data_IF_829053590870
#
_entry.id   IF_829053590870
#
_cell.length_a   1.000
_cell.length_b   1.000
_cell.length_c   1.000
_cell.angle_alpha   90.00
_cell.angle_beta   90.00
_cell.angle_gamma   90.00
#
_symmetry.space_group_name_H-M   'P 1'
#
loop_
_entity.id
_entity.type
_entity.pdbx_description
1 polymer ?
#
# COMPACT_ATOMS: atom_id res chain seq x y z
N UNK A 1 33.84 44.11 -28.66
CA UNK A 1 32.49 43.44 -28.76
C UNK A 1 31.76 45.14 -29.20
N UNK A 2 31.30 45.69 -29.89
CA UNK A 2 30.12 46.85 -29.74
C UNK A 2 29.08 46.67 -29.28
N UNK A 3 28.49 47.79 -29.08
CA UNK A 3 27.14 47.83 -28.38
C UNK A 3 25.79 47.07 -28.77
N UNK A 4 25.94 47.04 -30.41
CA UNK A 4 25.13 46.31 -30.99
C UNK A 4 24.94 45.11 -31.11
N UNK A 5 25.96 44.55 -30.53
CA UNK A 5 26.60 42.62 -30.61
C UNK A 5 26.19 42.39 -29.09
N UNK A 6 26.36 43.18 -28.30
CA UNK A 6 25.72 43.18 -27.06
C UNK A 6 24.47 43.53 -26.63
N UNK A 7 23.75 43.94 -27.18
CA UNK A 7 22.58 44.27 -27.03
C UNK A 7 21.70 42.74 -27.84
N UNK A 8 22.29 42.70 -28.94
CA UNK A 8 21.54 41.51 -29.68
C UNK A 8 21.82 40.08 -28.67
N UNK A 9 22.90 39.96 -28.14
CA UNK A 9 23.60 39.07 -27.56
C UNK A 9 22.11 38.70 -26.09
N UNK A 10 21.86 39.83 -25.60
CA UNK A 10 21.30 40.33 -24.33
C UNK A 10 19.75 39.95 -24.83
N UNK A 11 19.48 40.44 -25.64
CA UNK A 11 17.59 39.99 -26.24
C UNK A 11 17.87 38.70 -26.67
N UNK A 12 18.51 37.77 -26.90
CA UNK A 12 18.68 36.57 -27.34
C UNK A 12 18.60 35.43 -26.13
N UNK A 13 19.40 35.93 -25.28
CA UNK A 13 19.61 35.22 -23.92
C UNK A 13 18.14 35.54 -23.27
N UNK A 14 17.63 37.05 -23.48
CA UNK A 14 16.05 37.26 -22.47
C UNK A 14 14.79 36.52 -23.56
N UNK A 15 15.22 35.81 -25.15
CA UNK A 15 14.11 35.25 -25.67
C UNK A 15 14.02 34.01 -25.27
N UNK A 16 15.46 33.26 -25.22
CA UNK A 16 15.63 31.46 -24.63
C UNK A 16 15.15 31.60 -23.18
N UNK A 17 15.19 32.59 -22.17
CA UNK A 17 14.38 33.00 -20.56
C UNK A 17 13.17 32.60 -21.23
N UNK A 18 12.03 32.97 -21.78
CA UNK A 18 11.17 33.06 -21.66
C UNK A 18 10.30 31.60 -22.66
N UNK A 19 11.41 30.38 -23.23
CA UNK A 19 10.53 29.35 -23.36
C UNK A 19 11.30 28.59 -22.39
N UNK A 20 11.67 28.56 -21.31
CA UNK A 20 11.27 27.61 -19.99
C UNK A 20 9.88 28.04 -19.30
N UNK A 21 8.84 27.95 -19.76
CA UNK A 21 7.84 27.83 -19.09
C UNK A 21 7.96 26.34 -18.84
N UNK A 22 7.48 25.88 -17.58
CA UNK A 22 7.54 24.86 -17.20
C UNK A 22 6.26 23.72 -17.79
N UNK A 23 6.36 22.83 -18.96
CA UNK A 23 5.76 22.23 -19.28
C UNK A 23 4.48 21.72 -18.40
N UNK A 24 3.44 22.03 -17.97
CA UNK A 24 2.04 21.75 -17.27
C UNK A 24 2.68 20.78 -17.28
N UNK A 25 3.01 19.71 -16.90
CA UNK A 25 2.99 18.19 -16.84
C UNK A 25 1.60 17.83 -16.37
N UNK A 26 0.76 17.13 -17.29
CA UNK A 26 -0.58 16.93 -17.11
C UNK A 26 -0.81 16.11 -15.71
N UNK A 27 -0.96 16.65 -14.66
CA UNK A 27 -1.34 16.35 -13.47
C UNK A 27 -1.50 14.57 -13.76
N UNK A 28 -1.27 13.68 -12.77
CA UNK A 28 -1.32 12.37 -12.94
C UNK A 28 -2.46 12.12 -12.65
N UNK A 29 -3.39 11.84 -12.96
CA UNK A 29 -4.92 11.13 -12.80
C UNK A 29 -4.88 9.50 -12.83
N UNK A 30 -4.41 8.75 -11.86
CA UNK A 30 -4.80 7.82 -11.25
C UNK A 30 -6.12 6.76 -12.35
N UNK A 31 -6.91 7.67 -11.93
CA UNK A 31 -8.40 6.86 -12.41
C UNK A 31 -8.64 6.96 -13.63
N UNK A 32 -7.94 8.12 -14.50
CA UNK A 32 -8.26 8.22 -15.92
C UNK A 32 -7.81 6.89 -16.90
N UNK A 33 -6.88 6.22 -15.94
CA UNK A 33 -6.73 5.09 -16.52
C UNK A 33 -6.79 3.56 -16.91
N UNK A 34 -7.66 3.74 -16.42
CA UNK A 34 -8.75 2.25 -16.51
C UNK A 34 -10.21 2.20 -16.18
N UNK A 35 -11.03 1.30 -16.50
CA UNK A 35 -12.46 1.26 -16.31
C UNK A 35 -12.19 0.73 -14.70
N UNK A 36 -13.51 0.90 -14.15
CA UNK A 36 -13.56 0.61 -12.59
C UNK A 36 -15.42 0.73 -12.68
N UNK A 37 -15.58 -0.24 -11.37
CA UNK A 37 -16.68 -0.41 -11.02
C UNK A 37 -17.04 1.08 -10.21
N UNK A 38 -18.14 1.67 -10.76
CA UNK A 38 -18.90 3.14 -10.04
C UNK A 38 -19.14 3.07 -9.09
N UNK A 39 -19.27 1.43 -8.27
CA UNK A 39 -20.30 1.76 -7.09
C UNK A 39 -18.91 1.38 -6.15
N UNK A 40 -17.89 1.57 -6.20
CA UNK A 40 -16.42 1.07 -5.12
C UNK A 40 -15.98 2.57 -4.90
N UNK A 41 -15.90 3.07 -4.09
CA UNK A 41 -15.78 4.37 -3.51
C UNK A 41 -13.97 4.39 -3.89
N UNK A 42 -13.84 5.52 -4.22
CA UNK A 42 -12.18 5.86 -4.51
C UNK A 42 -11.54 6.26 -3.17
N UNK A 43 -10.60 5.92 -2.84
CA UNK A 43 -9.85 6.88 -1.42
C UNK A 43 -9.91 8.27 -1.22
N UNK A 44 -9.96 9.22 -2.45
CA UNK A 44 -9.96 10.41 -2.16
C UNK A 44 -11.29 11.24 -1.75
N UNK A 45 -12.49 10.08 -1.98
CA UNK A 45 -14.10 10.37 -1.92
C UNK A 45 -13.96 10.16 -0.34
N UNK A 46 -13.41 9.38 0.07
CA UNK A 46 -13.40 8.97 1.45
C UNK A 46 -12.86 9.96 2.74
N UNK A 47 -11.74 9.98 1.97
CA UNK A 47 -10.37 10.87 2.62
C UNK A 47 -10.55 12.61 2.89
N UNK A 48 -10.93 13.00 1.74
CA UNK A 48 -11.49 14.41 1.37
C UNK A 48 -10.37 15.21 0.55
N UNK A 49 -9.50 14.47 0.66
CA UNK A 49 -8.36 14.96 -0.12
C UNK A 49 -7.80 13.94 -0.89
N UNK A 50 -7.03 14.41 -2.03
CA UNK A 50 -6.26 13.17 -2.89
C UNK A 50 -5.22 12.52 -2.25
N UNK A 51 -4.85 11.18 -2.66
CA UNK A 51 -3.82 9.78 -1.94
C UNK A 51 -2.53 11.08 -2.74
N UNK A 52 -2.10 10.85 -1.30
CA UNK A 52 -0.51 11.51 -1.32
C UNK A 52 -0.51 13.32 -1.58
N UNK A 53 -1.57 14.04 -1.06
CA UNK A 53 -1.41 15.50 -1.12
C UNK A 53 -1.24 15.89 0.58
N UNK A 54 -1.41 14.43 1.32
CA UNK A 54 -1.13 14.44 2.84
C UNK A 54 -0.90 12.86 3.45
N UNK A 55 -0.53 13.15 4.50
CA UNK A 55 -0.11 11.71 5.11
C UNK A 55 -1.12 11.18 5.73
N UNK A 56 -2.06 10.08 5.00
CA UNK A 56 -2.85 9.44 5.54
C UNK A 56 -2.76 8.54 6.82
N UNK A 57 -3.53 9.15 8.00
CA UNK A 57 -3.86 8.60 9.98
C UNK A 57 -4.01 6.65 9.28
N UNK A 58 -3.36 6.45 10.54
CA UNK A 58 -4.16 4.93 10.61
C UNK A 58 -5.58 4.83 10.47
N UNK A 59 -6.33 5.26 11.17
CA UNK A 59 -7.55 5.59 11.42
C UNK A 59 -8.51 5.98 9.77
N UNK A 60 -7.62 7.28 8.88
CA UNK A 60 -8.09 7.36 7.91
C UNK A 60 -8.31 5.99 7.15
N UNK A 61 -7.42 5.19 7.10
CA UNK A 61 -6.96 4.00 6.13
C UNK A 61 -8.02 3.19 6.48
N UNK A 62 -8.47 2.42 7.20
CA UNK A 62 -9.20 1.95 7.92
C UNK A 62 -10.76 2.59 7.72
N UNK A 63 -11.05 3.61 7.43
CA UNK A 63 -12.15 4.26 6.38
C UNK A 63 -12.18 3.46 5.51
N UNK A 64 -10.89 3.83 4.51
CA UNK A 64 -11.29 3.63 2.83
C UNK A 64 -11.05 1.76 3.24
N UNK A 65 -10.33 1.16 3.49
CA UNK A 65 -10.57 -0.14 3.37
C UNK A 65 -11.82 -0.67 3.68
N UNK A 66 -12.28 -0.54 5.00
CA UNK A 66 -13.62 -0.95 5.42
C UNK A 66 -14.99 -0.72 4.40
N UNK A 67 -14.62 1.17 3.85
CA UNK A 67 -15.76 0.99 2.81
C UNK A 67 -15.58 0.14 1.39
N UNK A 68 -14.18 0.07 1.07
CA UNK A 68 -14.27 -0.37 -0.23
C UNK A 68 -14.30 -2.41 0.28
N UNK A 69 -14.08 -2.79 1.19
CA UNK A 69 -14.76 -3.89 1.14
C UNK A 69 -16.25 -4.18 1.34
N UNK A 70 -16.62 -3.24 2.47
CA UNK A 70 -18.45 -3.22 2.26
C UNK A 70 -19.01 -2.99 0.54
N UNK A 71 -18.44 -2.57 -0.13
CA UNK A 71 -18.97 -2.07 -1.34
C UNK A 71 -18.54 -3.10 -2.26
N UNK A 72 -17.28 -3.71 -2.35
CA UNK A 72 -16.80 -5.00 -3.19
C UNK A 72 -16.60 -6.19 -2.28
N UNK A 73 -17.60 -6.33 -1.39
CA UNK A 73 -17.56 -7.68 -0.93
C UNK A 73 -17.64 -9.24 -1.77
N UNK A 74 -18.03 -9.22 -2.51
CA UNK A 74 -17.42 -10.25 -4.03
C UNK A 74 -16.35 -10.49 -4.08
N UNK A 75 -15.47 -9.51 -4.03
CA UNK A 75 -14.18 -9.42 -4.45
C UNK A 75 -13.16 -8.68 -2.77
N UNK A 76 -13.46 -8.64 -1.84
CA UNK A 76 -12.88 -7.95 -0.61
C UNK A 76 -13.05 -8.61 0.86
N UNK A 77 -12.05 -9.26 1.24
CA UNK A 77 -12.59 -9.44 2.82
C UNK A 77 -11.33 -9.06 3.38
N UNK A 78 -11.39 -8.73 5.07
CA UNK A 78 -10.56 -8.06 5.80
C UNK A 78 -10.32 -9.19 6.71
N UNK A 79 -9.12 -9.42 7.14
CA UNK A 79 -9.05 -10.27 8.13
C UNK A 79 -8.19 -9.35 9.05
N UNK A 80 -8.27 -9.63 10.51
CA UNK A 80 -7.60 -9.50 11.75
C UNK A 80 -6.46 -10.09 11.81
N UNK A 81 -5.17 -9.78 12.38
CA UNK A 81 -4.11 -10.42 12.55
C UNK A 81 -3.85 -10.18 13.58
N UNK A 82 -3.68 -9.63 14.45
CA UNK A 82 -3.94 -8.78 15.57
C UNK A 82 -3.61 -7.47 16.05
N UNK A 83 -3.53 -7.38 17.72
CA UNK A 83 -3.03 -5.94 18.22
C UNK A 83 -1.79 -5.60 17.86
N UNK A 84 -1.25 -4.47 17.90
CA UNK A 84 0.37 -3.61 18.09
C UNK A 84 0.72 -3.34 19.62
N UNK A 85 1.27 -2.67 20.21
CA UNK A 85 1.69 -2.45 21.15
C UNK A 85 1.19 -1.00 21.16
N UNK A 86 0.57 -0.36 20.70
CA UNK A 86 -0.51 0.67 21.02
C UNK A 86 -1.83 0.18 20.56
N UNK A 87 -1.93 -0.67 20.97
CA UNK A 87 -3.35 -1.49 20.56
C UNK A 87 -4.19 -0.78 19.10
N UNK A 88 -3.75 -1.03 18.09
CA UNK A 88 -4.12 -0.25 16.81
C UNK A 88 -3.74 -1.87 16.10
N UNK A 89 -5.52 -2.26 15.10
CA UNK A 89 -5.52 -3.63 14.81
C UNK A 89 -4.68 -3.90 13.37
N UNK A 90 -3.76 -5.37 13.32
CA UNK A 90 -3.23 -5.13 11.88
C UNK A 90 -3.95 -6.00 11.12
N UNK A 91 -4.14 -5.36 9.75
CA UNK A 91 -5.18 -6.45 8.96
C UNK A 91 -4.57 -6.94 7.53
N UNK A 92 -4.93 -7.89 7.42
CA UNK A 92 -4.87 -8.27 5.85
C UNK A 92 -6.04 -8.41 5.14
N UNK A 93 -5.98 -7.60 3.84
CA UNK A 93 -6.93 -7.30 3.20
C UNK A 93 -7.00 -8.46 2.01
N UNK A 94 -7.90 -9.48 1.89
CA UNK A 94 -7.67 -10.62 0.72
C UNK A 94 -8.50 -9.74 -0.59
N UNK A 95 -8.05 -10.17 -1.78
CA UNK A 95 -8.56 -9.84 -2.72
C UNK A 95 -8.35 -10.68 -3.85
N UNK A 96 -9.10 -11.03 -4.34
CA UNK A 96 -10.00 -12.43 -5.76
C UNK A 96 -11.01 -12.16 -6.35
N UNK A 97 -10.87 -12.83 -7.28
CA UNK A 97 -12.24 -13.28 -8.20
C UNK A 97 -13.54 -13.62 -7.35
N UNK A 98 -14.74 -13.25 -7.19
CA UNK A 98 -15.13 -13.68 -6.77
C UNK A 98 -16.06 -15.13 -6.16
N UNK A 99 -15.18 -16.11 -7.50
CA UNK A 99 -14.97 -17.52 -7.15
C UNK A 99 -13.99 -18.00 -6.45
N UNK A 100 -13.09 -17.42 -6.53
CA UNK A 100 -12.42 -17.76 -5.57
C UNK A 100 -12.30 -17.03 -3.80
N UNK A 101 -12.52 -15.84 -4.20
CA UNK A 101 -13.15 -15.64 -2.69
C UNK A 101 -14.63 -16.55 -1.86
N UNK A 102 -15.12 -17.64 -2.74
CA UNK A 102 -16.20 -18.12 -2.43
C UNK A 102 -15.42 -19.02 -1.79
N UNK A 103 -14.32 -19.67 -2.48
CA UNK A 103 -13.64 -20.49 -1.90
C UNK A 103 -12.50 -21.11 -0.67
N UNK A 104 -12.22 -19.55 -0.41
CA UNK A 104 -10.55 -18.90 0.40
C UNK A 104 -10.37 -20.18 1.67
N UNK A 105 -11.47 -20.91 2.16
CA UNK A 105 -11.01 -21.79 3.07
C UNK A 105 -10.37 -23.01 2.63
N UNK A 106 -11.00 -23.46 1.34
CA UNK A 106 -9.84 -24.44 0.56
C UNK A 106 -8.87 -24.50 0.38
N UNK A 107 -8.54 -22.72 -0.66
CA UNK A 107 -7.37 -22.65 -0.95
C UNK A 107 -6.52 -22.55 0.28
N UNK A 108 -6.76 -21.83 1.20
CA UNK A 108 -5.81 -22.12 2.49
C UNK A 108 -5.83 -23.20 2.46
N UNK A 109 -7.01 -24.38 2.66
CA UNK A 109 -6.56 -25.68 3.41
C UNK A 109 -5.57 -26.42 2.31
N UNK A 110 -5.63 -26.16 0.93
CA UNK A 110 -4.38 -26.74 0.21
C UNK A 110 -3.46 -26.34 -0.36
N UNK A 111 -2.80 -24.99 -0.23
CA UNK A 111 -1.84 -24.68 0.44
C UNK A 111 -0.98 -24.79 1.52
N UNK A 112 -1.55 -25.16 2.89
CA UNK A 112 -1.30 -25.68 4.07
C UNK A 112 -0.85 -27.72 3.62
N UNK A 113 -1.69 -27.82 2.79
CA UNK A 113 -1.20 -29.98 2.44
C UNK A 113 -0.17 -29.43 1.24
N UNK A 114 0.85 -28.47 0.37
CA UNK A 114 1.27 -28.64 0.02
C UNK A 114 2.57 -27.84 0.53
N UNK A 115 2.32 -27.47 1.37
CA UNK A 115 3.37 -27.18 2.60
C UNK A 115 4.34 -28.58 3.42
N UNK A 116 2.87 -29.53 3.67
CA UNK A 116 3.65 -30.65 4.39
C UNK A 116 3.40 -32.03 3.36
N UNK A 117 4.87 -32.48 2.67
CA UNK A 117 5.04 -33.47 1.98
C UNK A 117 5.03 -34.91 3.50
N UNK A 118 4.30 -34.82 4.10
CA UNK A 118 4.40 -36.61 4.85
C UNK A 118 2.92 -36.42 4.69
N UNK A 119 1.76 -35.27 4.45
CA UNK A 119 0.59 -35.81 4.32
C UNK A 119 -0.27 -35.56 2.61
N UNK A 120 0.84 -35.15 1.73
CA UNK A 120 0.71 -34.97 0.31
C UNK A 120 1.54 -35.43 -0.66
N UNK A 121 1.00 -36.36 -1.35
CA UNK A 121 2.05 -37.02 -2.17
C UNK A 121 2.15 -36.56 -3.37
N UNK A 122 3.17 -36.37 -4.78
CA UNK A 122 3.38 -36.04 -5.72
C UNK A 122 2.07 -35.87 -6.62
N UNK A 123 1.27 -37.04 -6.77
CA UNK A 123 0.34 -37.00 -7.56
C UNK A 123 -1.01 -35.64 -7.00
N UNK A 124 -1.31 -35.63 -5.79
CA UNK A 124 -1.95 -34.91 -4.74
C UNK A 124 -1.58 -33.67 -5.28
N UNK A 125 0.19 -33.43 -5.00
CA UNK A 125 0.28 -32.14 -5.39
C UNK A 125 0.05 -31.43 -7.13
N UNK A 126 0.54 -32.02 -7.72
CA UNK A 126 0.08 -31.79 -9.06
C UNK A 126 -1.12 -31.30 -9.02
N UNK A 127 -2.22 -32.24 -8.71
CA UNK A 127 -3.74 -31.78 -8.33
C UNK A 127 -4.08 -30.26 -8.03
N UNK A 128 -3.86 -29.96 -7.12
CA UNK A 128 -3.59 -29.07 -6.50
C UNK A 128 -2.80 -28.03 -7.32
N UNK A 129 -1.62 -28.07 -7.07
CA UNK A 129 -1.10 -26.53 -8.34
C UNK A 129 -1.81 -26.71 -9.06
N UNK A 130 -2.61 -27.43 -10.20
CA UNK A 130 -3.56 -27.36 -11.49
C UNK A 130 -4.67 -26.26 -11.22
N UNK A 131 -5.36 -26.62 -9.90
CA UNK A 131 -6.40 -26.30 -9.48
C UNK A 131 -6.59 -24.64 -8.94
N UNK A 132 -5.62 -24.46 -7.87
CA UNK A 132 -5.81 -23.85 -6.96
C UNK A 132 -4.95 -22.78 -7.22
N UNK A 133 -5.53 -20.95 -7.18
CA UNK A 133 -4.62 -20.33 -7.12
C UNK A 133 -3.52 -19.69 -6.58
N UNK A 134 -2.79 -19.36 -7.07
CA UNK A 134 -1.45 -18.88 -6.05
C UNK A 134 -1.79 -18.08 -5.31
N UNK A 135 -1.30 -17.59 -3.83
CA UNK A 135 -1.25 -16.56 -3.27
C UNK A 135 0.00 -15.50 -2.97
N UNK A 136 -0.42 -14.51 -3.43
CA UNK A 136 0.57 -12.94 -3.24
C UNK A 136 0.55 -12.55 -1.82
N UNK A 137 1.54 -12.51 -1.65
CA UNK A 137 1.60 -11.89 0.03
C UNK A 137 2.38 -10.59 -0.38
N UNK A 138 1.67 -9.48 -0.10
CA UNK A 138 2.03 -8.02 -0.42
C UNK A 138 2.28 -7.20 1.17
N UNK A 139 3.61 -7.02 1.11
CA UNK A 139 3.46 -6.61 2.77
C UNK A 139 3.96 -5.02 2.64
N UNK A 140 3.32 -4.31 3.48
CA UNK A 140 3.60 -2.44 3.20
C UNK A 140 4.04 -2.34 4.42
N UNK A 141 4.98 -1.38 4.48
CA UNK A 141 5.08 -0.15 5.55
C UNK A 141 5.85 -0.63 6.62
N UNK A 142 6.71 -1.50 6.55
CA UNK A 142 7.36 -2.30 7.37
C UNK A 142 8.08 -1.45 8.95
N UNK A 143 8.63 0.09 7.64
CA UNK A 143 8.68 1.01 8.50
C UNK A 143 7.84 2.39 8.65
N UNK A 144 7.46 2.53 9.57
CA UNK A 144 6.42 3.81 9.81
C UNK A 144 6.40 5.20 8.56
N UNK A 145 7.77 5.78 8.51
CA UNK A 145 7.73 6.61 7.82
C UNK A 145 8.06 6.67 6.74
N UNK A 146 8.11 5.70 6.26
CA UNK A 146 8.24 5.39 4.44
C UNK A 146 6.56 5.13 4.26
N UNK A 147 6.10 6.73 4.34
CA UNK A 147 4.48 6.57 4.27
C UNK A 147 4.20 6.46 2.52
N UNK A 148 4.84 7.10 1.58
CA UNK A 148 4.72 6.12 0.42
C UNK A 148 3.79 5.21 0.17
N UNK A 149 4.63 3.89 0.49
CA UNK A 149 3.89 2.47 1.20
C UNK A 149 2.74 2.84 1.50
N UNK A 150 2.20 3.19 2.43
CA UNK A 150 1.20 3.02 3.03
C UNK A 150 -0.17 3.77 2.20
N UNK A 151 0.20 5.16 1.50
CA UNK A 151 -0.79 5.67 0.62
C UNK A 151 -1.12 4.71 -0.69
N UNK A 152 0.30 4.30 -1.26
CA UNK A 152 0.27 2.76 -2.47
C UNK A 152 -0.81 1.60 -2.04
N UNK A 153 -0.74 1.60 -1.02
CA UNK A 153 -1.61 0.17 -0.22
C UNK A 153 -2.97 0.54 -0.74
N UNK A 154 -3.50 1.74 -0.34
CA UNK A 154 -4.67 2.09 -0.59
C UNK A 154 -5.42 2.18 -1.99
N UNK A 155 -4.60 2.68 -2.78
CA UNK A 155 -4.79 2.73 -3.73
C UNK A 155 -4.59 1.42 -4.76
N UNK A 156 -3.83 0.44 -4.48
CA UNK A 156 -3.53 -1.03 -4.59
C UNK A 156 -4.38 -2.19 -4.36
N UNK A 157 -5.27 -1.89 -3.47
CA UNK A 157 -6.73 -2.19 -2.78
C UNK A 157 -7.53 -1.54 -3.43
N UNK A 158 -7.92 -0.85 -3.84
CA UNK A 158 -9.11 -0.02 -4.86
C UNK A 158 -9.05 0.07 -6.12
N UNK A 159 -7.72 -0.48 -7.21
CA UNK A 159 -7.58 -1.31 -8.42
C UNK A 159 -8.03 -2.23 -8.29
N UNK A 160 -7.55 -3.35 -7.43
CA UNK A 160 -7.76 -4.86 -7.30
C UNK A 160 -9.39 -5.10 -6.88
N UNK A 161 -10.00 -4.09 -6.20
CA UNK A 161 -11.89 -4.14 -5.71
C UNK A 161 -12.44 -3.84 -7.10
N UNK A 162 -11.94 -2.53 -7.88
CA UNK A 162 -12.64 -1.79 -8.42
C UNK A 162 -12.69 -1.87 -10.07
N UNK A 163 -11.61 -2.36 -10.34
CA UNK A 163 -11.12 -2.44 -11.93
C UNK A 163 -11.98 -3.61 -12.68
N UNK A 164 -12.17 -3.08 -13.68
CA UNK A 164 -13.10 -4.08 -14.99
C UNK A 164 -11.90 -4.38 -15.72
N UNK A 165 -10.56 -3.67 -15.64
CA UNK A 165 -9.33 -4.15 -16.49
C UNK A 165 -9.40 -5.85 -16.69
N UNK A 166 -9.13 -6.57 -18.48
CA UNK A 166 -9.35 -7.46 -18.22
C UNK A 166 -7.83 -8.23 -17.42
N UNK A 167 -6.75 -7.76 -17.64
CA UNK A 167 -5.66 -7.88 -17.24
C UNK A 167 -5.18 -7.64 -15.33
N UNK A 168 -6.56 -7.16 -14.55
CA UNK A 168 -6.76 -7.20 -13.62
C UNK A 168 -7.33 -8.54 -13.41
N UNK A 169 -8.95 -8.57 -13.93
CA UNK A 169 -9.60 -10.12 -13.43
C UNK A 169 -8.96 -11.05 -13.50
N UNK A 170 -7.85 -11.30 -14.95
CA UNK A 170 -7.03 -12.04 -15.43
C UNK A 170 -6.12 -12.58 -14.01
N UNK A 171 -5.80 -11.57 -13.42
CA UNK A 171 -4.73 -11.75 -12.10
C UNK A 171 -5.35 -12.74 -10.96
N UNK A 172 -7.09 -11.54 -10.71
CA UNK A 172 -8.05 -12.21 -9.87
C UNK A 172 -8.16 -13.42 -9.94
N UNK A 173 -8.42 -13.58 -10.98
CA UNK A 173 -8.99 -15.24 -11.29
C UNK A 173 -7.81 -16.65 -10.93
N UNK A 174 -6.66 -15.56 -10.83
CA UNK A 174 -5.17 -16.90 -11.05
C UNK A 174 -4.21 -16.50 -9.23
N UNK A 175 -4.87 -15.97 -8.86
CA UNK A 175 -4.32 -15.08 -7.74
C UNK A 175 -5.35 -14.71 -6.74
N UNK A 176 -5.04 -15.15 -5.10
CA UNK A 176 -5.42 -15.03 -4.21
C UNK A 176 -4.73 -13.50 -3.83
N UNK A 177 -4.60 -12.20 -3.75
CA UNK A 177 -3.74 -11.19 -3.01
C UNK A 177 -3.88 -11.05 -1.76
N UNK A 178 -3.36 -11.04 -0.81
CA UNK A 178 -3.20 -10.43 0.60
C UNK A 178 -2.44 -9.18 0.60
N UNK A 179 -3.15 -8.70 0.96
CA UNK A 179 -2.49 -6.90 1.21
C UNK A 179 -2.61 -6.78 2.71
N UNK A 180 -1.24 -6.79 3.45
CA UNK A 180 -0.58 -6.62 4.83
C UNK A 180 -0.45 -4.71 4.71
N UNK A 181 -1.78 -4.19 5.37
CA UNK A 181 -1.86 -2.82 5.06
C UNK A 181 -0.80 -1.88 6.01
N UNK A 182 0.19 -2.33 6.55
CA UNK A 182 0.83 -1.76 7.48
C UNK A 182 1.34 -2.63 8.42
N UNK A 183 2.66 -3.25 8.27
CA UNK A 183 3.46 -3.84 9.45
C UNK A 183 3.86 -3.07 10.69
N UNK A 184 4.00 -1.56 10.45
CA UNK A 184 4.39 -0.73 11.41
C UNK A 184 3.09 0.31 11.65
N UNK A 185 2.21 0.13 12.28
CA UNK A 185 1.30 1.26 12.06
C UNK A 185 1.50 2.15 13.10
N UNK A 186 1.82 1.71 13.89
CA UNK A 186 2.62 2.83 15.44
C UNK A 186 3.24 3.62 14.64
N UNK A 187 4.34 3.01 14.46
CA UNK A 187 5.27 4.12 13.91
C UNK A 187 4.65 4.89 12.86
N UNK A 188 4.36 4.52 12.40
CA UNK A 188 3.66 5.23 11.37
C UNK A 188 2.30 6.80 11.83
N UNK A 189 1.58 5.93 12.49
CA UNK A 189 0.66 6.93 13.44
C UNK A 189 1.50 8.15 13.49
N UNK A 190 2.77 7.58 14.31
CA UNK A 190 3.25 9.31 15.19
C UNK A 190 4.16 9.57 13.85
N UNK A 191 4.76 9.02 12.95
CA UNK A 191 5.00 9.71 11.83
C UNK A 191 4.32 11.01 11.53
N UNK A 192 3.22 10.22 10.96
CA UNK A 192 1.92 11.14 10.33
C UNK A 192 1.61 12.20 10.92
N UNK A 193 1.15 11.87 12.47
CA UNK A 193 0.44 12.74 12.94
C UNK A 193 1.47 13.94 13.43
N UNK A 194 2.95 13.87 13.27
CA UNK A 194 4.10 14.57 13.50
C UNK A 194 4.16 15.87 12.22
N UNK A 195 4.08 14.70 11.04
CA UNK A 195 3.85 15.74 10.14
C UNK A 195 2.91 16.60 9.33
N UNK A 196 2.12 16.10 9.43
CA UNK A 196 1.05 17.06 9.63
C UNK A 196 0.44 17.94 10.00
N UNK A 197 1.24 18.00 11.64
CA UNK A 197 0.80 19.21 12.50
C UNK A 197 2.27 20.29 11.80
N UNK A 198 3.46 19.71 11.38
CA UNK A 198 4.25 20.54 11.13
C UNK A 198 4.66 21.01 9.56
N UNK A 199 3.67 20.14 7.93
CA UNK A 199 4.30 19.76 7.27
C UNK A 199 2.99 21.10 6.05
N UNK A 200 3.29 22.79 6.36
CA UNK A 200 2.23 23.84 5.93
C UNK A 200 2.52 24.31 4.71
N UNK A 201 2.03 23.84 3.66
CA UNK A 201 1.86 24.60 2.05
C UNK A 201 2.78 23.71 1.22
N UNK A 202 3.63 24.43 0.12
CA UNK A 202 4.46 23.29 -0.55
C UNK A 202 5.67 22.34 -0.28
N UNK A 203 5.88 21.44 0.14
CA UNK A 203 6.89 20.41 0.81
C UNK A 203 8.02 21.26 0.11
N UNK A 204 8.91 22.12 0.98
CA UNK A 204 9.90 21.97 0.22
C UNK A 204 11.29 20.63 0.87
N UNK A 205 11.78 19.99 0.41
CA UNK A 205 12.51 19.19 1.55
C UNK A 205 13.70 19.62 1.53
N UNK A 206 14.24 21.00 1.80
CA UNK A 206 15.43 21.37 2.84
C UNK A 206 14.97 22.03 3.93
N UNK A 207 13.50 22.45 4.09
CA UNK A 207 12.79 23.23 5.17
C UNK A 207 13.03 22.47 6.44
N UNK A 208 13.77 23.02 7.39
CA UNK A 208 13.95 22.09 8.94
C UNK A 208 12.92 21.95 9.16
N UNK A 209 11.65 22.03 9.37
CA UNK A 209 10.51 21.69 9.70
C UNK A 209 9.61 20.27 8.98
N UNK A 210 10.64 19.76 8.03
CA UNK A 210 10.57 18.20 7.34
C UNK A 210 11.47 17.21 7.96
N UNK A 211 12.34 18.05 8.63
CA UNK A 211 13.40 16.76 8.97
C UNK A 211 12.80 16.42 10.42
N UNK A 212 12.44 15.00 10.21
CA UNK A 212 12.03 13.94 11.15
C UNK A 212 12.91 14.07 12.56
N UNK A 213 12.40 14.60 13.32
CA UNK A 213 13.39 14.57 14.97
C UNK A 213 13.59 13.18 15.49
N UNK A 214 14.43 12.92 16.00
CA UNK A 214 14.46 11.51 16.43
C UNK A 214 13.83 11.10 17.74
N UNK A 215 12.69 12.06 17.81
CA UNK A 215 12.09 11.83 18.94
C UNK A 215 10.81 10.91 18.56
N UNK A 216 10.52 11.54 17.37
CA UNK A 216 9.53 10.34 15.99
C UNK A 216 9.67 9.55 16.20
N UNK A 217 11.02 9.46 15.09
CA UNK A 217 11.35 7.98 14.85
C UNK A 217 10.21 6.98 14.21
N UNK A 218 9.53 7.43 13.28
CA UNK A 218 8.38 6.80 12.30
C UNK A 218 9.13 5.58 12.26
N UNK A 219 9.89 4.81 11.49
CA UNK A 219 10.61 4.02 11.27
C UNK A 219 10.54 2.97 12.38
N UNK A 220 10.72 2.75 13.59
CA UNK A 220 10.54 2.07 14.83
C UNK A 220 8.95 2.27 15.51
N UNK A 221 8.50 0.38 15.76
CA UNK A 221 7.55 0.86 16.24
C UNK A 221 7.41 1.31 17.82
N UNK A 222 6.36 0.86 18.50
CA UNK A 222 6.39 1.46 19.71
C UNK A 222 7.47 1.81 20.74
N UNK A 223 8.32 0.79 20.87
CA UNK A 223 9.44 0.19 21.65
C UNK A 223 10.56 0.78 21.17
N UNK A 224 10.83 1.37 19.95
CA UNK A 224 11.86 1.52 19.05
C UNK A 224 12.65 0.57 18.42
N UNK A 225 11.98 -0.52 18.56
CA UNK A 225 12.75 -1.45 17.74
C UNK A 225 12.37 -1.36 16.05
N UNK A 226 13.43 -1.84 15.64
CA UNK A 226 13.16 -2.15 14.05
C UNK A 226 12.59 -3.55 13.40
N UNK A 227 11.32 -3.23 13.52
CA UNK A 227 10.52 -4.62 12.51
C UNK A 227 11.79 -5.19 12.15
N UNK A 228 12.44 -4.32 10.46
CA UNK A 228 13.00 -5.19 9.74
C UNK A 228 14.52 -5.91 10.35
N UNK A 229 14.38 -6.32 11.68
CA UNK A 229 15.55 -6.37 12.25
C UNK A 229 14.80 -8.06 13.17
N UNK A 230 13.95 -7.99 13.00
CA UNK A 230 13.01 -8.83 14.16
C UNK A 230 12.63 -10.14 13.14
N UNK A 231 12.56 -10.68 11.78
CA UNK A 231 11.91 -11.84 11.60
C UNK A 231 12.88 -12.93 11.74
N UNK A 232 14.01 -13.17 12.20
CA UNK A 232 14.49 -14.16 12.66
C UNK A 232 13.92 -14.45 14.03
N UNK A 233 14.33 -13.20 15.00
CA UNK A 233 14.15 -13.25 16.38
C UNK A 233 12.57 -13.31 17.05
N UNK A 234 11.73 -12.76 16.04
CA UNK A 234 10.20 -12.72 16.56
C UNK A 234 9.75 -12.49 17.47
N UNK A 235 10.40 -11.46 18.11
CA UNK A 235 10.62 -10.82 19.41
C UNK A 235 9.29 -9.96 19.70
N UNK A 236 9.36 -8.56 18.74
CA UNK A 236 8.11 -7.94 18.32
C UNK A 236 6.61 -8.51 18.39
N UNK A 237 5.87 -7.90 18.82
CA UNK A 237 4.25 -7.59 18.52
C UNK A 237 3.48 -8.19 17.19
N UNK A 238 3.93 -6.86 16.81
CA UNK A 238 3.93 -6.89 15.27
C UNK A 238 4.04 -8.28 14.54
N UNK A 239 5.63 -8.59 14.66
CA UNK A 239 6.41 -9.10 13.64
C UNK A 239 5.45 -11.12 13.90
N UNK A 240 4.87 -10.80 15.39
CA UNK A 240 4.27 -12.16 15.89
C UNK A 240 2.63 -12.42 15.04
N UNK A 241 2.17 -11.58 14.69
CA UNK A 241 0.99 -11.60 14.64
C UNK A 241 1.44 -11.77 12.64
N UNK A 242 2.27 -10.95 12.26
CA UNK A 242 2.46 -11.36 10.93
C UNK A 242 3.36 -12.35 10.53
N UNK A 243 3.98 -12.96 11.60
CA UNK A 243 4.73 -14.31 11.15
C UNK A 243 3.83 -15.65 11.52
N UNK A 244 2.51 -15.59 12.11
CA UNK A 244 1.45 -15.96 12.48
C UNK A 244 0.48 -16.53 11.10
N UNK A 245 -0.26 -15.19 10.57
CA UNK A 245 -0.82 -15.09 9.54
C UNK A 245 -0.50 -15.48 8.08
N UNK A 246 1.68 -15.19 7.96
CA UNK A 246 2.24 -15.90 7.06
C UNK A 246 2.09 -17.52 6.96
N UNK A 247 2.09 -17.99 8.45
CA UNK A 247 2.37 -19.65 8.75
C UNK A 247 0.91 -19.95 8.51
N UNK A 248 0.03 -19.40 8.85
CA UNK A 248 -1.71 -19.76 8.93
C UNK A 248 -2.02 -19.68 6.90
N UNK A 249 -1.40 -18.63 5.95
CA UNK A 249 -1.60 -18.90 4.92
C UNK A 249 -0.60 -19.47 3.87
N UNK A 250 0.20 -19.63 4.06
CA UNK A 250 1.37 -20.61 3.62
C UNK A 250 1.21 -19.82 1.52
N UNK A 251 1.88 -18.66 1.66
CA UNK A 251 1.54 -18.63 0.59
C UNK A 251 2.66 -18.56 -0.55
#
# INVERSE_FOLDING_TARGET
>A
MNLKSFLLAAFFIFCLSLTAFPQNEKEFDFYTRGDYRSEIPRPQSILRFDVGRQHTTYAQMEMVINAIEKAASDRVKIFDIGLTNENRMQHIVAISSPQNMARLDEIKANNARLADPRITNSSQANQIIANNPAIAWMAYTIHGNESASFETMMQVVYQLAASNEQATLDILNNTVVLIITGENPDGHERFVTWYNSVGIGDPNPASFEHREPWSIWGRYNHYRFDLNRDNVAITQKETKNMQTAFLDWNP
#
